data_IF_380882827942
#
_entry.id   IF_380882827942
#
_cell.length_a   1.000
_cell.length_b   1.000
_cell.length_c   1.000
_cell.angle_alpha   90.00
_cell.angle_beta   90.00
_cell.angle_gamma   90.00
#
_symmetry.space_group_name_H-M   'P 1'
#
loop_
_entity.id
_entity.type
_entity.pdbx_description
1 polymer ?
#
# COMPACT_ATOMS: atom_id res chain seq x y z
N UNK A 1 10.98 15.42 33.18
CA UNK A 1 9.93 15.06 34.24
C UNK A 1 8.95 13.71 33.74
N UNK A 2 9.39 12.12 33.94
CA UNK A 2 8.28 11.02 34.02
C UNK A 2 7.41 10.81 34.04
N UNK A 3 6.72 10.24 33.30
CA UNK A 3 5.62 8.86 33.24
C UNK A 3 4.28 9.23 34.07
N UNK A 4 3.01 9.26 33.72
CA UNK A 4 2.23 8.02 32.97
C UNK A 4 1.38 7.10 32.66
N UNK A 5 0.59 6.73 32.00
CA UNK A 5 -0.63 6.48 31.46
C UNK A 5 -0.97 5.78 32.38
N UNK A 6 -2.87 5.93 32.65
CA UNK A 6 -3.77 4.93 33.37
C UNK A 6 -5.04 4.82 32.15
N UNK A 7 -5.08 3.69 32.29
CA UNK A 7 -6.71 3.24 31.18
C UNK A 7 -7.58 3.08 31.85
N UNK A 8 -9.00 3.46 31.39
CA UNK A 8 -10.30 3.36 31.96
C UNK A 8 -10.72 1.75 31.66
N UNK A 9 -10.92 0.87 32.39
CA UNK A 9 -11.40 -0.26 32.09
C UNK A 9 -13.16 -0.21 31.90
N UNK A 10 -13.52 -1.32 30.89
CA UNK A 10 -15.36 -1.07 30.62
C UNK A 10 -16.08 -2.18 31.48
N UNK A 11 -16.57 -1.82 31.84
CA UNK A 11 -17.65 -2.60 32.99
C UNK A 11 -18.52 -3.14 32.58
N UNK A 12 -18.64 -4.28 32.70
CA UNK A 12 -19.84 -5.55 32.43
C UNK A 12 -21.03 -5.31 33.46
N UNK A 13 -21.77 -5.86 32.80
CA UNK A 13 -23.45 -6.09 33.13
C UNK A 13 -23.62 -7.15 34.73
N UNK A 14 -24.55 -6.87 35.52
CA UNK A 14 -24.92 -7.26 36.52
C UNK A 14 -25.36 -8.26 36.38
N UNK A 15 -24.86 -9.52 37.42
CA UNK A 15 -25.52 -11.13 37.16
C UNK A 15 -26.84 -11.54 37.89
N UNK A 16 -27.39 -10.40 38.11
CA UNK A 16 -28.80 -10.89 38.50
C UNK A 16 -29.92 -10.92 37.70
N UNK A 17 -29.73 -10.62 37.01
CA UNK A 17 -30.36 -10.47 35.49
C UNK A 17 -30.78 -12.63 34.54
N UNK A 18 -29.57 -13.10 34.72
CA UNK A 18 -29.19 -13.98 34.24
C UNK A 18 -30.20 -15.84 34.49
N UNK A 19 -30.67 -15.82 35.95
CA UNK A 19 -31.42 -16.80 36.48
C UNK A 19 -32.67 -16.35 35.92
N UNK A 20 -33.63 -15.55 36.25
CA UNK A 20 -34.97 -16.10 35.86
C UNK A 20 -35.51 -16.29 34.28
N UNK A 21 -34.80 -16.50 33.51
CA UNK A 21 -34.90 -17.38 32.12
C UNK A 21 -34.45 -19.07 32.26
N UNK A 22 -34.15 -19.55 33.55
CA UNK A 22 -33.95 -20.79 33.24
C UNK A 22 -34.91 -21.97 34.05
N UNK A 23 -35.89 -21.39 34.55
CA UNK A 23 -36.83 -22.63 34.93
C UNK A 23 -37.93 -22.43 34.54
N UNK A 24 -38.54 -23.32 33.48
CA UNK A 24 -39.75 -24.07 33.00
C UNK A 24 -40.31 -25.31 33.74
N UNK A 25 -41.95 -24.93 33.94
CA UNK A 25 -42.34 -26.20 33.52
C UNK A 25 -44.06 -26.11 34.48
N UNK A 26 -44.96 -25.96 33.98
CA UNK A 26 -46.23 -26.98 33.56
C UNK A 26 -46.93 -26.70 34.44
N UNK A 27 -48.47 -27.03 34.47
CA UNK A 27 -49.01 -27.68 33.25
C UNK A 27 -50.64 -27.47 33.54
N UNK A 28 -51.36 -27.33 32.27
CA UNK A 28 -52.68 -27.70 32.42
C UNK A 28 -54.27 -26.36 32.48
N UNK A 29 -55.05 -26.70 32.13
CA UNK A 29 -55.66 -27.07 30.97
C UNK A 29 -57.49 -26.53 30.36
N UNK A 30 -57.93 -25.54 29.43
CA UNK A 30 -58.73 -25.48 29.22
C UNK A 30 -58.65 -24.72 27.66
N UNK A 31 -59.14 -25.36 26.24
CA UNK A 31 -60.17 -25.28 25.30
C UNK A 31 -59.67 -23.83 24.92
N UNK A 32 -59.82 -23.46 23.50
CA UNK A 32 -60.08 -22.53 22.25
C UNK A 32 -60.91 -23.78 21.27
N UNK A 33 -61.64 -22.98 20.48
CA UNK A 33 -62.10 -21.88 19.72
C UNK A 33 -63.51 -20.95 19.42
N UNK A 34 -63.20 -19.72 18.87
CA UNK A 34 -62.59 -18.82 17.92
C UNK A 34 -63.02 -17.35 18.39
N UNK A 35 -61.75 -16.85 17.46
CA UNK A 35 -61.94 -15.51 16.49
C UNK A 35 -60.84 -14.81 16.45
N UNK A 36 -60.55 -14.09 14.87
CA UNK A 36 -59.59 -13.28 14.77
C UNK A 36 -58.18 -13.52 14.94
N UNK A 37 -57.67 -14.02 14.11
CA UNK A 37 -55.85 -13.71 13.64
C UNK A 37 -56.44 -12.21 13.23
N UNK A 38 -55.61 -11.80 14.11
CA UNK A 38 -55.52 -9.98 14.02
C UNK A 38 -53.58 -9.91 14.30
N UNK A 39 -53.02 -10.86 13.39
CA UNK A 39 -51.55 -10.59 13.62
C UNK A 39 -51.15 -9.80 11.96
N UNK A 40 -50.70 -7.92 12.37
CA UNK A 40 -50.11 -7.33 11.48
C UNK A 40 -50.27 -6.04 11.60
N UNK A 41 -50.43 -5.49 12.50
CA UNK A 41 -50.89 -4.09 12.84
C UNK A 41 -50.09 -3.57 14.15
N UNK A 42 -49.41 -4.07 14.84
CA UNK A 42 -49.01 -3.18 15.98
C UNK A 42 -46.68 -3.05 16.05
N UNK A 43 -46.46 -3.67 14.56
CA UNK A 43 -45.28 -3.59 14.42
C UNK A 43 -45.06 -2.20 13.71
N UNK A 44 -45.59 -2.15 12.98
CA UNK A 44 -45.50 -1.11 12.15
C UNK A 44 -46.03 0.38 12.58
N UNK A 45 -46.86 0.23 13.55
CA UNK A 45 -47.21 1.18 14.33
C UNK A 45 -46.03 1.72 15.53
N UNK A 46 -45.55 1.14 15.89
CA UNK A 46 -44.21 0.91 17.18
C UNK A 46 -43.13 1.65 16.15
N UNK A 47 -42.44 1.51 14.85
CA UNK A 47 -41.76 1.79 14.02
C UNK A 47 -41.94 3.03 13.71
N UNK A 48 -43.36 3.62 12.92
CA UNK A 48 -43.78 4.52 12.85
C UNK A 48 -43.46 5.88 13.73
N UNK A 49 -43.72 5.32 14.85
CA UNK A 49 -43.76 6.53 16.44
C UNK A 49 -42.03 5.96 16.72
N UNK A 50 -41.35 5.48 16.75
CA UNK A 50 -40.14 5.69 16.79
C UNK A 50 -39.08 6.71 15.35
N UNK A 51 -39.52 6.35 14.61
CA UNK A 51 -39.11 7.17 13.13
C UNK A 51 -39.22 8.66 13.57
N UNK A 52 -40.93 8.89 14.31
CA UNK A 52 -41.00 10.03 13.81
C UNK A 52 -40.31 10.93 15.25
N UNK A 53 -40.21 10.30 16.00
CA UNK A 53 -39.23 10.57 17.01
C UNK A 53 -37.80 11.46 16.64
N UNK A 54 -37.45 10.18 15.98
CA UNK A 54 -36.41 10.43 15.26
C UNK A 54 -35.69 11.47 14.36
N UNK A 55 -37.08 11.49 13.35
CA UNK A 55 -36.90 13.05 12.61
C UNK A 55 -37.01 14.19 13.15
N UNK A 56 -37.88 14.25 14.51
CA UNK A 56 -38.10 15.53 15.28
C UNK A 56 -37.01 16.10 15.80
N UNK A 57 -36.14 14.95 16.21
CA UNK A 57 -34.66 14.97 17.11
C UNK A 57 -33.80 15.62 16.36
N UNK A 58 -33.66 14.81 14.89
CA UNK A 58 -33.06 15.43 13.81
C UNK A 58 -33.26 16.92 13.65
N UNK A 59 -34.56 17.45 13.21
CA UNK A 59 -34.62 18.50 13.18
C UNK A 59 -34.32 19.47 14.24
N UNK A 60 -34.65 19.10 15.11
CA UNK A 60 -34.17 20.36 16.38
C UNK A 60 -32.96 20.26 16.54
N UNK A 61 -32.15 19.13 16.26
CA UNK A 61 -30.49 19.07 16.25
C UNK A 61 -29.81 19.77 14.86
N UNK A 62 -30.77 19.99 14.07
CA UNK A 62 -30.77 20.82 12.52
C UNK A 62 -30.63 22.14 12.68
N UNK A 63 -31.39 22.76 13.62
CA UNK A 63 -31.72 24.25 14.21
C UNK A 63 -30.65 24.36 14.92
N UNK A 64 -29.95 23.74 15.92
CA UNK A 64 -28.85 24.16 16.70
C UNK A 64 -27.87 23.98 16.58
N UNK A 65 -27.64 23.49 15.06
CA UNK A 65 -26.06 22.99 14.77
C UNK A 65 -25.45 24.46 14.21
N UNK A 66 -23.87 24.08 14.42
CA UNK A 66 -22.91 25.24 13.93
C UNK A 66 -22.78 25.42 12.17
N UNK A 67 -23.49 24.31 11.46
CA UNK A 67 -23.39 23.81 10.01
C UNK A 67 -24.50 24.83 9.76
N UNK A 68 -23.67 26.23 9.18
CA UNK A 68 -24.57 26.64 8.17
C UNK A 68 -25.86 26.49 7.47
N UNK A 69 -25.19 24.93 6.64
CA UNK A 69 -26.08 24.69 5.62
C UNK A 69 -27.40 23.50 6.53
N UNK A 70 -26.80 22.88 7.53
CA UNK A 70 -28.12 22.24 7.78
C UNK A 70 -28.76 22.93 8.44
N UNK A 71 -28.92 24.24 9.11
CA UNK A 71 -30.02 24.81 9.72
C UNK A 71 -31.28 25.33 8.51
N UNK A 72 -30.80 25.02 7.01
CA UNK A 72 -32.21 25.86 6.27
C UNK A 72 -32.81 24.59 5.96
N UNK A 73 -32.26 23.32 5.88
CA UNK A 73 -32.76 21.70 5.74
C UNK A 73 -33.79 21.73 6.89
N UNK A 74 -33.99 21.83 8.03
CA UNK A 74 -34.84 22.21 9.12
C UNK A 74 -35.67 23.13 9.32
N UNK A 75 -35.69 24.02 8.18
CA UNK A 75 -36.78 25.55 8.50
C UNK A 75 -37.95 25.15 7.85
N UNK A 76 -38.87 25.06 8.60
CA UNK A 76 -40.67 24.67 7.82
C UNK A 76 -40.93 26.52 7.28
N UNK A 77 -40.12 27.06 6.96
CA UNK A 77 -40.11 28.60 6.35
C UNK A 77 -40.24 28.57 5.29
N UNK A 78 -38.90 27.66 4.44
CA UNK A 78 -38.76 27.14 3.26
C UNK A 78 -39.61 26.47 1.98
N UNK A 79 -39.12 26.81 0.94
CA UNK A 79 -40.19 26.59 -0.05
C UNK A 79 -39.52 24.74 -0.09
N UNK A 80 -40.03 23.34 -0.02
CA UNK A 80 -39.65 22.11 -0.17
C UNK A 80 -38.71 21.72 -0.78
N UNK A 81 -38.37 22.50 -2.62
CA UNK A 81 -37.74 22.52 -3.11
C UNK A 81 -36.23 22.79 -2.61
N UNK A 82 -35.93 24.32 -1.77
CA UNK A 82 -35.06 24.37 -1.61
C UNK A 82 -34.40 23.73 -0.68
N UNK A 83 -35.58 23.02 0.84
CA UNK A 83 -34.72 22.11 1.62
C UNK A 83 -33.92 21.12 1.07
N UNK A 84 -34.89 20.41 -0.02
CA UNK A 84 -33.82 19.42 -0.88
C UNK A 84 -32.87 19.55 -1.77
N UNK A 85 -32.28 21.08 -2.24
CA UNK A 85 -31.40 21.53 -2.65
C UNK A 85 -30.17 21.41 -1.72
N UNK A 86 -30.53 22.15 -0.49
CA UNK A 86 -29.54 22.16 0.76
C UNK A 86 -29.77 20.68 1.05
N UNK A 87 -30.20 19.95 1.21
CA UNK A 87 -30.05 18.49 1.56
C UNK A 87 -29.65 17.47 0.96
N UNK A 88 -29.19 17.36 -0.73
CA UNK A 88 -28.60 17.09 -1.64
C UNK A 88 -27.24 17.83 -1.76
N UNK A 89 -26.63 19.62 -1.06
CA UNK A 89 -25.72 20.15 -1.10
C UNK A 89 -24.97 19.48 -0.26
N UNK A 90 -25.27 19.39 1.06
CA UNK A 90 -24.92 19.26 2.83
C UNK A 90 -24.41 17.43 1.97
N UNK A 91 -25.34 16.23 1.82
CA UNK A 91 -24.84 15.16 1.33
C UNK A 91 -23.95 15.23 0.15
N UNK A 92 -23.92 15.76 -0.70
CA UNK A 92 -22.58 15.69 -1.99
C UNK A 92 -21.53 16.51 -1.08
N UNK A 93 -21.56 17.40 -0.52
CA UNK A 93 -20.52 17.50 0.63
C UNK A 93 -19.56 16.81 1.30
N UNK A 94 -20.51 16.23 2.30
CA UNK A 94 -19.84 15.40 2.77
C UNK A 94 -19.41 14.06 2.27
N UNK A 95 -19.92 13.50 1.21
CA UNK A 95 -19.64 12.35 0.18
C UNK A 95 -18.23 12.72 -0.20
N UNK A 96 -18.24 14.13 -0.92
CA UNK A 96 -17.03 14.59 -1.35
C UNK A 96 -15.83 15.31 -0.78
N UNK A 97 -15.67 15.39 0.80
CA UNK A 97 -15.21 15.26 2.15
C UNK A 97 -14.68 14.22 2.59
N UNK A 98 -15.54 13.03 2.45
CA UNK A 98 -15.19 11.88 2.97
C UNK A 98 -13.94 11.02 2.23
N UNK A 99 -14.70 11.00 0.11
CA UNK A 99 -13.68 10.54 -0.65
C UNK A 99 -12.19 11.22 -0.63
N UNK A 100 -12.38 12.59 -0.51
CA UNK A 100 -10.89 13.31 -0.08
C UNK A 100 -10.13 13.21 0.75
N UNK A 101 -10.59 12.86 2.16
CA UNK A 101 -9.95 12.26 3.13
C UNK A 101 -9.19 11.13 2.69
N UNK A 102 -10.12 9.90 2.08
CA UNK A 102 -9.77 8.05 1.86
C UNK A 102 -9.05 8.58 0.92
N UNK A 103 -8.76 9.59 -0.28
CA UNK A 103 -7.88 9.50 -0.89
C UNK A 103 -6.13 10.26 -0.44
N UNK A 104 -6.51 10.93 0.85
CA UNK A 104 -5.41 11.68 1.60
C UNK A 104 -4.48 10.68 2.14
N UNK A 105 -5.67 9.70 2.97
CA UNK A 105 -4.98 8.78 4.05
C UNK A 105 -4.47 7.79 3.06
N UNK A 106 -4.72 7.34 1.92
CA UNK A 106 -4.08 6.25 0.93
C UNK A 106 -2.68 7.33 0.53
N UNK A 107 -2.48 8.26 0.09
CA UNK A 107 -0.97 9.17 -0.09
C UNK A 107 -0.30 9.25 1.22
N UNK A 108 -1.29 9.16 2.43
CA UNK A 108 -0.22 9.60 3.36
C UNK A 108 0.46 8.25 3.96
N UNK A 109 -0.10 6.89 3.56
CA UNK A 109 0.70 5.51 3.72
C UNK A 109 1.26 5.17 2.89
N UNK A 110 1.42 5.78 1.44
CA UNK A 110 2.12 5.58 0.20
C UNK A 110 3.74 6.43 0.60
N UNK A 111 3.66 7.67 1.06
CA UNK A 111 4.50 8.51 1.72
C UNK A 111 4.93 8.64 3.00
N UNK A 112 5.42 7.53 3.09
CA UNK A 112 6.00 7.51 4.70
C UNK A 112 6.81 8.69 5.40
N UNK A 113 7.75 8.97 4.24
CA UNK A 113 8.57 9.77 4.64
C UNK A 113 8.70 11.03 4.15
N UNK A 114 8.64 12.98 4.74
CA UNK A 114 8.80 13.59 4.14
C UNK A 114 9.36 14.52 4.20
N UNK A 115 10.40 14.48 3.14
CA UNK A 115 12.00 15.07 3.54
C UNK A 115 11.62 16.40 2.79
N UNK A 116 12.20 17.20 4.11
CA UNK A 116 12.45 18.86 3.69
C UNK A 116 14.21 19.00 3.53
N UNK A 117 14.79 19.77 2.77
CA UNK A 117 15.45 20.24 2.78
C UNK A 117 15.58 21.62 3.18
N UNK A 118 16.51 21.14 4.38
CA UNK A 118 16.83 22.79 5.09
C UNK A 118 18.20 23.29 4.57
N UNK A 119 18.30 24.18 3.77
CA UNK A 119 20.19 24.51 3.49
C UNK A 119 20.60 25.29 4.63
N UNK A 120 21.89 24.34 5.47
CA UNK A 120 22.38 25.03 6.48
C UNK A 120 23.77 25.75 5.69
N UNK A 121 23.89 27.40 6.06
CA UNK A 121 25.47 27.66 5.74
C UNK A 121 26.84 26.99 6.17
N UNK A 122 26.97 26.09 5.66
CA UNK A 122 28.26 25.45 5.95
C UNK A 122 29.38 26.26 5.66
N UNK A 123 30.29 26.84 5.81
CA UNK A 123 31.59 27.13 4.87
C UNK A 123 32.32 26.15 3.88
N UNK A 124 32.97 26.91 2.88
CA UNK A 124 33.33 25.77 2.03
C UNK A 124 34.72 24.74 2.83
N UNK A 125 35.12 25.59 3.78
CA UNK A 125 36.14 24.42 4.49
C UNK A 125 35.57 23.32 5.09
N UNK A 126 34.32 23.39 5.59
CA UNK A 126 33.70 22.09 6.41
C UNK A 126 33.21 21.09 5.27
N UNK A 127 33.43 21.33 4.15
CA UNK A 127 32.88 19.95 3.13
C UNK A 127 34.05 19.42 2.92
N UNK A 128 34.22 17.76 3.42
CA UNK A 128 35.37 16.99 3.22
C UNK A 128 35.21 16.86 1.78
N UNK A 129 36.74 16.56 0.99
CA UNK A 129 36.95 16.53 -0.29
C UNK A 129 36.57 15.10 -0.81
N UNK A 130 36.12 14.96 -2.07
CA UNK A 130 35.37 13.96 -2.17
C UNK A 130 35.95 13.09 -2.75
N UNK A 131 35.74 11.56 -3.13
CA UNK A 131 36.41 10.44 -3.32
C UNK A 131 36.66 10.58 -5.10
N UNK A 132 37.42 10.78 -5.96
CA UNK A 132 38.18 10.89 -6.86
C UNK A 132 37.93 9.70 -7.51
N UNK A 133 37.28 9.25 -8.34
CA UNK A 133 37.47 7.97 -9.12
C UNK A 133 38.19 8.24 -10.87
N UNK A 134 39.05 7.39 -11.20
CA UNK A 134 39.39 7.77 -12.53
C UNK A 134 39.50 6.48 -12.91
N UNK A 135 39.15 6.54 -14.25
CA UNK A 135 38.91 4.79 -15.09
C UNK A 135 39.66 5.37 -16.24
N UNK A 136 41.08 4.28 -16.79
CA UNK A 136 40.75 4.42 -18.32
C UNK A 136 39.23 3.86 -19.35
N UNK A 137 39.45 5.13 -20.28
CA UNK A 137 38.21 4.50 -20.87
C UNK A 137 38.08 3.15 -22.21
N UNK A 138 39.61 2.43 -21.68
CA UNK A 138 40.37 1.39 -22.24
C UNK A 138 39.69 0.14 -21.30
N UNK A 139 38.71 -0.43 -22.27
CA UNK A 139 38.39 -1.78 -21.29
C UNK A 139 38.92 -3.09 -21.30
N UNK A 140 40.28 -3.47 -21.72
CA UNK A 140 41.23 -4.27 -21.57
C UNK A 140 42.07 -3.90 -22.30
N UNK A 141 43.36 -4.12 -21.54
CA UNK A 141 44.60 -4.41 -22.23
C UNK A 141 45.10 -4.94 -23.19
N UNK A 142 44.99 -4.43 -24.77
CA UNK A 142 45.71 -4.51 -25.72
C UNK A 142 46.43 -6.28 -25.90
N UNK A 143 47.81 -5.88 -24.93
CA UNK A 143 48.49 -7.12 -24.66
C UNK A 143 47.54 -8.61 -24.10
N UNK A 144 47.13 -8.37 -23.21
CA UNK A 144 46.05 -9.08 -22.55
C UNK A 144 45.44 -10.43 -23.55
N UNK A 145 44.85 -9.23 -24.38
CA UNK A 145 43.52 -9.56 -25.50
C UNK A 145 44.45 -9.98 -26.52
N UNK A 146 45.30 -9.92 -27.47
CA UNK A 146 46.46 -10.65 -28.62
C UNK A 146 46.61 -11.84 -27.62
N UNK A 147 47.53 -11.77 -26.41
CA UNK A 147 47.87 -13.08 -26.32
C UNK A 147 46.79 -14.23 -26.12
N UNK A 148 45.20 -13.98 -25.61
CA UNK A 148 44.62 -15.39 -25.70
C UNK A 148 44.03 -15.18 -27.36
N UNK A 149 43.79 -14.11 -28.00
CA UNK A 149 43.52 -14.43 -29.72
C UNK A 149 44.75 -15.21 -30.10
N UNK A 150 46.24 -15.08 -29.92
CA UNK A 150 47.16 -15.93 -30.41
C UNK A 150 47.10 -17.60 -29.94
N UNK A 151 46.79 -17.46 -28.27
CA UNK A 151 46.74 -18.89 -27.89
C UNK A 151 45.69 -19.67 -28.59
N UNK A 152 44.70 -18.98 -29.02
CA UNK A 152 42.99 -19.63 -29.52
C UNK A 152 43.22 -20.06 -30.80
N UNK A 153 44.08 -19.01 -31.42
CA UNK A 153 44.33 -19.24 -32.69
C UNK A 153 45.61 -20.23 -33.18
N UNK A 154 46.40 -20.67 -32.14
CA UNK A 154 47.02 -21.67 -32.16
C UNK A 154 46.79 -22.88 -31.56
N UNK A 155 45.79 -23.38 -31.25
CA UNK A 155 44.55 -24.00 -30.55
C UNK A 155 43.76 -24.67 -31.66
N UNK A 156 43.60 -23.88 -32.22
CA UNK A 156 42.42 -23.79 -33.21
C UNK A 156 42.01 -24.80 -33.97
N UNK A 157 41.48 -25.76 -34.08
CA UNK A 157 41.59 -27.39 -34.93
C UNK A 157 42.04 -28.49 -34.12
N UNK A 158 42.51 -28.18 -32.49
CA UNK A 158 42.75 -29.67 -32.14
C UNK A 158 42.03 -29.78 -30.62
N UNK A 159 42.29 -29.72 -29.57
CA UNK A 159 41.39 -29.73 -28.30
C UNK A 159 41.47 -29.05 -27.47
N UNK A 160 40.74 -28.10 -27.42
CA UNK A 160 40.67 -26.72 -27.32
C UNK A 160 40.32 -26.37 -25.93
N UNK A 161 40.56 -26.17 -24.81
CA UNK A 161 40.27 -26.14 -23.62
C UNK A 161 39.31 -25.13 -23.37
N UNK A 162 38.24 -25.69 -22.52
CA UNK A 162 37.14 -24.85 -22.19
C UNK A 162 37.03 -23.58 -21.73
N UNK A 163 38.34 -23.12 -21.17
CA UNK A 163 38.19 -21.66 -20.86
C UNK A 163 38.92 -21.13 -21.17
N UNK A 164 39.89 -21.32 -22.60
CA UNK A 164 39.96 -20.31 -23.70
C UNK A 164 39.16 -19.84 -24.69
N UNK A 165 38.00 -21.16 -25.18
CA UNK A 165 37.47 -20.83 -25.77
C UNK A 165 36.31 -19.52 -25.40
N UNK A 166 35.98 -19.95 -23.97
CA UNK A 166 35.18 -18.75 -23.01
C UNK A 166 35.89 -17.18 -23.23
N UNK A 167 37.00 -17.05 -22.47
CA UNK A 167 37.57 -16.19 -23.13
C UNK A 167 37.90 -14.93 -23.82
N UNK A 168 38.53 -15.74 -25.06
CA UNK A 168 38.09 -15.62 -26.19
C UNK A 168 36.25 -14.98 -26.97
N UNK A 169 36.00 -15.56 -25.83
CA UNK A 169 34.45 -15.45 -26.60
C UNK A 169 34.01 -14.12 -25.92
N UNK A 170 34.14 -14.35 -24.84
CA UNK A 170 33.99 -13.15 -23.83
C UNK A 170 34.64 -11.79 -24.23
N UNK A 171 36.28 -11.57 -24.97
CA UNK A 171 37.02 -10.58 -25.58
C UNK A 171 35.65 -9.51 -26.59
N UNK A 172 35.08 -10.77 -27.53
CA UNK A 172 34.44 -10.21 -28.27
C UNK A 172 32.72 -9.29 -27.93
N UNK A 173 32.82 -10.30 -27.17
CA UNK A 173 31.15 -9.73 -26.45
C UNK A 173 31.20 -8.45 -25.71
N UNK A 174 32.70 -8.15 -24.73
CA UNK A 174 33.20 -7.14 -24.50
C UNK A 174 33.68 -5.76 -24.90
N UNK A 175 33.78 -6.05 -26.73
CA UNK A 175 34.28 -5.24 -27.53
C UNK A 175 32.89 -5.27 -28.46
N UNK A 176 31.36 -5.40 -28.31
CA UNK A 176 30.21 -5.59 -28.94
C UNK A 176 30.78 -5.90 -30.52
N UNK A 177 31.33 -6.91 -30.73
CA UNK A 177 31.94 -7.19 -32.08
C UNK A 177 32.08 -8.71 -31.61
N UNK A 178 30.98 -9.55 -33.20
CA UNK A 178 31.06 -10.79 -33.34
C UNK A 178 32.18 -11.55 -33.93
N UNK A 179 32.55 -12.64 -33.49
CA UNK A 179 33.31 -13.22 -33.83
C UNK A 179 33.23 -14.39 -35.26
N UNK A 180 33.92 -14.30 -35.86
CA UNK A 180 33.82 -14.80 -37.61
C UNK A 180 33.24 -16.40 -37.32
N UNK A 181 33.27 -17.21 -36.68
CA UNK A 181 33.15 -18.47 -36.95
C UNK A 181 32.29 -18.83 -35.26
N UNK A 182 31.25 -19.67 -35.75
CA UNK A 182 30.45 -20.27 -34.34
C UNK A 182 31.63 -21.26 -33.49
N UNK A 183 32.71 -20.55 -32.45
CA UNK A 183 33.05 -21.36 -31.54
C UNK A 183 32.05 -22.29 -30.63
N UNK A 184 32.27 -23.47 -30.57
CA UNK A 184 31.71 -24.56 -29.99
C UNK A 184 31.93 -24.13 -28.15
N UNK A 185 31.09 -23.60 -27.83
CA UNK A 185 31.05 -23.66 -26.30
C UNK A 185 30.78 -24.87 -25.30
N UNK A 186 31.63 -25.25 -25.14
CA UNK A 186 31.88 -26.51 -24.14
C UNK A 186 30.66 -26.25 -22.94
N UNK A 187 29.72 -26.94 -23.12
CA UNK A 187 28.87 -27.35 -22.36
C UNK A 187 28.83 -27.08 -20.84
N UNK A 188 30.66 -27.80 -19.91
CA UNK A 188 30.77 -27.69 -18.69
C UNK A 188 31.23 -26.77 -18.55
N UNK A 189 31.31 -25.29 -18.84
CA UNK A 189 32.27 -24.35 -18.19
C UNK A 189 30.37 -22.86 -18.29
N UNK A 190 30.11 -22.79 -17.37
CA UNK A 190 28.99 -21.63 -17.32
C UNK A 190 29.34 -20.61 -16.87
N UNK A 191 29.17 -19.51 -17.83
CA UNK A 191 29.17 -17.81 -17.34
C UNK A 191 29.06 -17.39 -16.11
N UNK A 192 29.58 -18.34 -15.11
CA UNK A 192 29.29 -17.52 -13.49
C UNK A 192 29.87 -16.10 -13.00
N UNK A 193 29.80 -15.54 -12.29
CA UNK A 193 30.25 -14.03 -11.93
C UNK A 193 31.40 -14.45 -11.71
N UNK A 194 31.78 -15.32 -10.69
CA UNK A 194 33.42 -15.56 -10.41
C UNK A 194 34.29 -15.75 -11.48
N UNK A 195 33.65 -16.16 -12.97
CA UNK A 195 34.33 -16.27 -14.10
C UNK A 195 34.66 -14.78 -14.77
N UNK A 196 33.56 -14.38 -14.96
CA UNK A 196 33.75 -13.42 -15.53
C UNK A 196 34.29 -12.34 -14.62
N UNK A 197 34.09 -12.13 -13.12
CA UNK A 197 35.31 -11.75 -12.46
C UNK A 197 36.70 -11.97 -12.63
N UNK A 198 36.99 -12.58 -12.77
CA UNK A 198 38.55 -13.66 -12.91
C UNK A 198 39.21 -13.34 -14.58
N UNK A 199 37.80 -13.51 -15.54
CA UNK A 199 38.02 -12.98 -16.54
C UNK A 199 38.15 -11.22 -16.73
N UNK A 200 37.65 -10.19 -16.16
CA UNK A 200 37.96 -8.95 -16.44
C UNK A 200 39.05 -8.64 -15.55
N UNK A 201 39.78 -9.23 -14.29
CA UNK A 201 40.78 -9.50 -13.66
C UNK A 201 42.10 -9.30 -14.59
N UNK A 202 41.90 -11.09 -15.62
CA UNK A 202 43.08 -11.21 -16.36
C UNK A 202 43.06 -10.11 -17.47
N UNK A 203 42.04 -9.12 -17.82
CA UNK A 203 42.23 -8.51 -18.95
C UNK A 203 42.59 -7.05 -18.27
N UNK A 204 42.34 -6.92 -17.09
CA UNK A 204 43.07 -5.51 -16.69
C UNK A 204 44.52 -5.40 -15.92
N UNK A 205 44.85 -6.98 -15.31
CA UNK A 205 46.18 -6.48 -14.89
C UNK A 205 47.08 -6.85 -16.04
#
# INVERSE_FOLDING_TARGET
>A
RTGARLGAAVAMGDPAKKEAWNRGAGGGLATAPPTLLHVGAGAVKGFGRVLKIVFDNIIDYTKLSSMHGLRYIGDSTLHPAERLFWGAAFLCATGCSAYFISNLFNKFNEMPVIMSISPTSSTIRDIPFPTITICNMNNMRKFQAERVQDEYELLKGKDLGPELALDYKLIYDFCNREPEEDIPIPKNVTASWEYIKKFMIKMTQ
#
